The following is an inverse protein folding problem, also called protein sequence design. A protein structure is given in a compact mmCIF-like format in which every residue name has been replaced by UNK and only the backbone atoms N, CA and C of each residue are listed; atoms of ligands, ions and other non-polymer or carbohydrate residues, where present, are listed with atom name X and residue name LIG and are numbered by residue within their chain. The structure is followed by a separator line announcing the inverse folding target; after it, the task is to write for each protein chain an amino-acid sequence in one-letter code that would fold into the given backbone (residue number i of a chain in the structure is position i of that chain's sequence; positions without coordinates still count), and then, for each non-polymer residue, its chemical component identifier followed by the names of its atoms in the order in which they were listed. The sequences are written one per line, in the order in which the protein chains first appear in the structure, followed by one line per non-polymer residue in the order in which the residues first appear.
data_IF_080376286843
#
_entry.id   IF_080376286843
#
_cell.length_a   1.000
_cell.length_b   1.000
_cell.length_c   1.000
_cell.angle_alpha   90.00
_cell.angle_beta   90.00
_cell.angle_gamma   90.00
#
_symmetry.space_group_name_H-M   'P 1'
#
loop_
_entity.id
_entity.type
_entity.pdbx_description
1 polymer ?
#
# COMPACT_ATOMS: atom_id res chain seq x y z
N UNK A 1 -14.05 -13.87 18.27
CA UNK A 1 -13.21 -12.94 17.65
C UNK A 1 -11.65 -12.95 18.17
N UNK A 2 -10.77 -13.56 17.80
CA UNK A 2 -9.42 -13.87 18.11
C UNK A 2 -8.32 -12.92 17.58
N UNK A 3 -6.78 -12.39 18.45
CA UNK A 3 -5.98 -11.49 17.75
C UNK A 3 -5.65 -11.41 16.67
N UNK A 4 -6.00 -13.16 16.02
CA UNK A 4 -5.55 -13.47 14.31
C UNK A 4 -6.80 -13.15 13.40
N UNK A 5 -8.11 -12.63 13.51
CA UNK A 5 -9.21 -11.68 13.13
C UNK A 5 -9.05 -10.37 13.06
N UNK A 6 -7.96 -9.56 13.72
CA UNK A 6 -7.56 -8.23 13.98
C UNK A 6 -6.70 -7.96 12.70
N UNK A 7 -6.49 -6.31 12.63
CA UNK A 7 -5.68 -5.80 11.43
C UNK A 7 -5.05 -4.76 12.24
N UNK A 8 -3.62 -4.37 12.40
CA UNK A 8 -2.67 -3.59 12.90
C UNK A 8 -3.34 -2.41 11.72
N UNK A 9 -3.46 -1.14 12.02
CA UNK A 9 -3.65 0.09 11.37
C UNK A 9 -2.12 0.95 11.74
N UNK A 10 -1.25 1.74 10.61
CA UNK A 10 -0.76 2.81 10.49
C UNK A 10 -0.73 3.91 9.78
N UNK A 11 -0.15 4.83 10.52
CA UNK A 11 -0.07 6.28 9.53
C UNK A 11 1.18 7.31 9.73
N UNK A 12 1.70 6.26 9.02
CA UNK A 12 3.50 6.53 9.10
C UNK A 12 4.12 8.23 8.43
N UNK A 13 3.27 8.84 7.83
CA UNK A 13 3.28 10.13 6.91
C UNK A 13 3.22 11.32 8.40
N UNK A 14 2.29 10.61 9.01
CA UNK A 14 2.13 11.93 11.06
C UNK A 14 3.45 11.40 11.43
N UNK A 15 4.53 11.13 11.18
CA UNK A 15 5.94 11.03 11.81
C UNK A 15 6.48 9.29 12.44
N UNK A 16 6.83 8.94 11.26
CA UNK A 16 7.45 7.39 11.69
C UNK A 16 8.45 7.28 11.18
N UNK A 17 9.49 6.71 11.28
CA UNK A 17 10.58 6.13 10.78
C UNK A 17 10.01 4.78 9.70
N UNK A 18 11.48 3.79 9.27
CA UNK A 18 10.87 2.47 9.04
C UNK A 18 10.96 1.49 10.00
N UNK A 19 12.20 1.61 10.88
CA UNK A 19 12.14 1.31 12.03
C UNK A 19 10.99 0.93 12.76
N UNK A 20 10.27 2.14 13.22
CA UNK A 20 9.27 2.31 13.41
C UNK A 20 8.07 1.36 13.25
N UNK A 21 8.04 1.47 12.10
CA UNK A 21 6.71 0.48 11.34
C UNK A 21 7.31 -0.90 11.17
N UNK A 22 8.60 -1.20 10.97
CA UNK A 22 9.19 -2.55 11.08
C UNK A 22 8.58 -3.17 13.28
N UNK A 23 9.37 -2.51 14.27
CA UNK A 23 9.20 -2.57 15.19
C UNK A 23 7.40 -2.78 15.25
N UNK A 24 6.55 -2.52 14.71
CA UNK A 24 5.20 -2.28 14.81
C UNK A 24 4.76 -3.62 14.26
N UNK A 25 5.39 -3.96 12.97
CA UNK A 25 5.07 -4.75 12.51
C UNK A 25 5.45 -6.59 12.83
N UNK A 26 6.70 -6.33 13.51
CA UNK A 26 7.19 -7.32 14.52
C UNK A 26 6.67 -7.70 15.65
N UNK A 27 6.32 -6.59 16.18
CA UNK A 27 4.88 -6.84 17.46
C UNK A 27 4.08 -7.38 17.51
N UNK A 28 3.16 -7.12 16.02
CA UNK A 28 2.09 -7.47 16.14
C UNK A 28 2.11 -8.79 15.34
N UNK A 29 3.22 -9.42 14.94
CA UNK A 29 3.51 -10.79 14.37
C UNK A 29 3.53 -11.80 15.68
N UNK A 30 4.28 -11.10 16.56
CA UNK A 30 4.57 -11.81 18.17
C UNK A 30 3.66 -12.27 18.30
N UNK A 31 2.83 -11.14 18.80
CA UNK A 31 1.33 -10.91 19.63
C UNK A 31 0.64 -11.88 18.64
N UNK A 32 0.36 -12.40 17.53
CA UNK A 32 -0.32 -13.45 16.70
C UNK A 32 -1.63 -12.14 16.17
N UNK A 33 -2.09 -11.17 15.54
CA UNK A 33 -2.29 -10.09 14.80
C UNK A 33 -1.86 -10.53 13.47
N UNK A 34 -3.70 -10.55 12.62
CA UNK A 34 -3.89 -11.36 11.08
C UNK A 34 -2.87 -10.56 10.18
N UNK A 35 -3.00 -9.14 10.37
CA UNK A 35 -2.31 -8.48 9.36
C UNK A 35 -1.60 -7.10 9.62
N UNK A 36 -0.67 -6.57 9.38
CA UNK A 36 0.10 -5.04 9.49
C UNK A 36 -0.44 -4.23 8.27
N UNK A 37 -1.19 -3.49 7.89
CA UNK A 37 -1.63 -2.75 7.23
C UNK A 37 -0.80 -1.08 7.47
N UNK A 38 -0.70 -0.01 6.17
CA UNK A 38 -0.05 1.35 6.70
C UNK A 38 -0.90 2.23 5.28
N UNK A 39 -1.23 3.29 5.79
CA UNK A 39 -1.76 4.55 4.79
C UNK A 39 -0.66 4.51 3.76
N UNK A 40 -0.45 5.21 2.52
CA UNK A 40 0.32 5.17 1.15
C UNK A 40 -0.10 6.45 1.21
N UNK A 41 0.44 7.49 2.42
CA UNK A 41 0.43 8.97 2.00
C UNK A 41 2.05 9.58 2.40
N UNK A 42 1.94 10.69 1.36
CA UNK A 42 3.50 11.33 1.16
C UNK A 42 3.18 12.73 2.26
N UNK A 43 1.79 12.74 2.72
CA UNK A 43 1.48 14.58 3.06
C UNK A 43 0.86 14.14 4.97
N UNK A 44 1.89 14.71 5.82
CA UNK A 44 1.03 14.96 7.33
C UNK A 44 -0.16 15.59 7.08
N UNK A 45 -1.07 15.12 7.78
CA UNK A 45 -2.79 15.49 8.31
C UNK A 45 -2.55 16.03 9.73
N UNK A 46 -3.69 16.75 9.75
CA UNK A 46 -3.52 17.86 11.29
C UNK A 46 -2.61 18.33 11.83
N UNK A 47 -2.36 17.55 13.29
CA UNK A 47 -1.74 19.23 14.00
C UNK A 47 -0.15 18.32 14.38
N UNK A 48 0.02 16.90 13.36
CA UNK A 48 1.23 16.22 13.68
C UNK A 48 2.43 17.22 12.97
N UNK A 49 3.98 17.04 13.03
CA UNK A 49 4.92 18.01 12.44
C UNK A 49 5.41 17.31 11.10
N UNK A 50 4.84 15.75 11.14
CA UNK A 50 5.49 14.76 10.19
C UNK A 50 7.04 14.76 9.74
N UNK A 51 7.67 14.61 10.64
CA UNK A 51 9.03 14.13 10.87
C UNK A 51 9.34 12.69 11.00
N UNK A 52 10.23 12.32 10.35
CA UNK A 52 11.58 12.80 9.71
C UNK A 52 11.05 12.85 8.01
N UNK A 53 9.53 12.72 7.63
CA UNK A 53 9.26 12.62 6.51
C UNK A 53 8.83 11.72 5.96
N UNK A 54 7.79 11.63 5.13
CA UNK A 54 7.22 10.68 4.17
C UNK A 54 7.94 9.36 3.56
N UNK A 55 7.50 7.77 3.92
CA UNK A 55 7.79 7.06 3.31
C UNK A 55 7.18 6.40 2.32
N UNK A 56 7.67 5.53 1.10
CA UNK A 56 6.70 5.03 0.24
C UNK A 56 6.78 3.62 0.78
N UNK A 57 4.94 3.72 0.36
CA UNK A 57 4.23 2.53 1.00
C UNK A 57 4.91 0.80 0.46
N UNK A 58 4.97 0.62 -0.80
CA UNK A 58 5.46 -0.26 -1.19
C UNK A 58 7.01 -0.54 -1.09
N UNK A 59 8.13 0.53 -1.06
CA UNK A 59 9.44 0.50 -0.45
C UNK A 59 9.21 0.24 0.47
N UNK A 60 8.96 0.31 1.86
CA UNK A 60 8.55 0.22 3.23
C UNK A 60 8.24 -1.44 3.38
N UNK A 61 7.18 -1.75 2.69
CA UNK A 61 6.33 -2.98 2.70
C UNK A 61 6.91 -4.25 2.34
N UNK A 62 8.23 -3.88 0.89
CA UNK A 62 9.25 -4.86 0.81
C UNK A 62 10.02 -4.95 2.09
N UNK A 63 10.70 -4.16 2.34
CA UNK A 63 11.90 -4.61 3.56
C UNK A 63 11.24 -4.97 4.63
N UNK A 64 9.76 -4.80 5.08
CA UNK A 64 9.02 -5.39 6.06
C UNK A 64 8.49 -6.64 5.83
N UNK A 65 8.78 -7.19 4.30
CA UNK A 65 8.35 -8.47 4.26
C UNK A 65 8.92 -9.43 4.40
N UNK A 66 10.63 -8.91 3.90
CA UNK A 66 11.91 -9.89 4.72
C UNK A 66 12.29 -9.85 6.42
N UNK A 67 11.36 -9.05 6.41
CA UNK A 67 12.14 -9.17 8.24
C UNK A 67 10.39 -9.33 8.99
N UNK A 68 9.51 -10.10 8.29
CA UNK A 68 8.44 -10.91 9.15
C UNK A 68 8.34 -12.13 8.52
N UNK A 69 7.52 -13.08 8.74
CA UNK A 69 7.09 -14.46 8.57
C UNK A 69 5.91 -14.70 8.22
N UNK A 70 5.19 -14.50 8.58
CA UNK A 70 3.23 -14.82 9.11
C UNK A 70 2.64 -14.26 8.96
N UNK A 71 3.18 -12.56 9.31
CA UNK A 71 1.95 -11.40 9.05
C UNK A 71 1.77 -11.11 7.74
N UNK A 72 0.25 -10.88 7.82
CA UNK A 72 -0.01 -10.56 6.15
C UNK A 72 -0.13 -8.86 6.57
N UNK A 73 0.56 -8.58 5.15
CA UNK A 73 0.78 -7.13 5.13
C UNK A 73 0.40 -6.47 3.36
N UNK A 74 -0.50 -4.85 3.59
CA UNK A 74 -0.28 -4.07 2.54
C UNK A 74 -0.78 -2.71 3.08
N UNK A 75 -1.61 -2.52 1.74
CA UNK A 75 -1.80 -0.75 2.18
C UNK A 75 -3.20 -0.93 2.46
N UNK A 76 -3.63 0.43 3.21
CA UNK A 76 -5.21 0.90 3.28
C UNK A 76 -5.08 2.10 3.44
N UNK A 77 -5.32 2.43 2.16
CA UNK A 77 -5.00 2.14 0.87
C UNK A 77 -4.40 2.70 -0.13
N UNK A 78 -3.91 1.80 -0.98
CA UNK A 78 -3.31 2.67 -2.17
C UNK A 78 -4.23 3.89 -2.85
N UNK A 79 -3.74 4.89 -3.55
CA UNK A 79 -4.32 5.86 -4.31
C UNK A 79 -4.22 5.34 -5.82
N UNK A 80 -5.40 5.60 -6.31
CA UNK A 80 -4.66 4.94 -8.12
C UNK A 80 -4.24 6.46 -8.70
N UNK A 81 -4.32 7.41 -8.00
CA UNK A 81 -4.00 8.43 -8.57
C UNK A 81 -2.56 8.62 -8.61
N UNK A 82 -2.04 7.72 -7.78
CA UNK A 82 -0.23 7.62 -7.16
C UNK A 82 0.49 7.35 -8.46
N UNK A 83 -0.05 6.02 -8.89
CA UNK A 83 1.15 4.96 -9.43
C UNK A 83 0.04 4.23 -10.97
N UNK A 84 0.74 4.13 -11.84
CA UNK A 84 0.37 3.44 -12.69
C UNK A 84 -0.25 2.15 -12.93
N UNK A 85 -1.03 1.37 -13.23
CA UNK A 85 -1.34 0.26 -13.18
C UNK A 85 -0.13 -0.64 -12.96
N UNK A 86 0.01 -0.36 -14.42
CA UNK A 86 1.46 -1.78 -14.40
C UNK A 86 2.40 -1.77 -13.59
N UNK A 87 3.48 -0.79 -13.24
CA UNK A 87 4.02 -0.68 -12.58
C UNK A 87 3.64 -0.80 -10.90
N UNK A 88 2.79 -0.40 -10.72
CA UNK A 88 2.18 -1.02 -8.98
C UNK A 88 2.12 -2.25 -9.35
N UNK A 89 1.54 -3.08 -10.67
CA UNK A 89 1.04 -4.57 -10.34
C UNK A 89 2.29 -5.45 -10.26
N UNK A 90 3.46 -4.71 -10.66
CA UNK A 90 4.84 -5.15 -10.40
C UNK A 90 5.43 -5.31 -9.27
N UNK A 91 5.16 -3.75 -8.26
CA UNK A 91 5.75 -3.71 -7.35
C UNK A 91 4.96 -4.39 -5.90
N UNK A 92 3.49 -5.02 -6.18
CA UNK A 92 2.88 -5.66 -5.69
C UNK A 92 3.13 -6.99 -6.03
N UNK A 93 3.22 -7.21 -7.06
CA UNK A 93 3.77 -8.63 -7.47
C UNK A 93 5.40 -9.69 -7.00
N UNK A 94 5.86 -8.24 -6.77
CA UNK A 94 7.67 -8.09 -6.35
C UNK A 94 7.45 -8.74 -4.87
N UNK A 95 7.08 -6.83 -3.94
CA UNK A 95 6.81 -7.45 -2.28
C UNK A 95 6.07 -9.10 -2.22
N UNK A 96 4.87 -9.51 -2.83
CA UNK A 96 4.19 -10.61 -2.76
C UNK A 96 4.98 -12.23 -2.62
N UNK A 97 5.92 -11.70 -3.49
CA UNK A 97 6.99 -12.95 -3.57
C UNK A 97 8.04 -13.00 -2.78
N UNK A 98 8.34 -11.58 -2.56
CA UNK A 98 9.61 -11.42 -1.18
C UNK A 98 8.96 -11.68 -0.11
N UNK A 99 7.60 -11.77 0.54
CA UNK A 99 6.74 -12.12 1.69
C UNK A 99 6.21 -13.89 1.21
N UNK A 100 6.24 -14.03 0.80
CA UNK A 100 5.86 -15.91 0.26
C UNK A 100 4.68 -15.69 0.36
N UNK A 101 3.61 -15.33 -0.52
CA UNK A 101 2.54 -14.96 -0.59
C UNK A 101 1.51 -14.14 0.36
N UNK A 102 2.24 -13.47 1.40
CA UNK A 102 1.33 -12.33 2.21
C UNK A 102 0.61 -11.27 1.85
N UNK A 103 1.02 -10.84 0.70
CA UNK A 103 0.55 -9.89 0.43
C UNK A 103 -0.93 -9.22 0.20
N UNK A 104 -1.45 -8.28 0.02
CA UNK A 104 -2.97 -7.76 0.42
C UNK A 104 -3.34 -6.42 -0.30
N UNK A 105 -3.26 -6.00 -1.52
CA UNK A 105 -3.42 -4.76 -2.33
C UNK A 105 -5.03 -3.87 -2.03
N UNK A 106 -4.90 -3.00 -0.59
CA UNK A 106 -5.78 -1.85 -0.72
C UNK A 106 -5.85 -0.66 -1.68
N UNK A 107 -6.57 -0.67 -2.61
CA UNK A 107 -6.36 0.22 -3.66
C UNK A 107 -8.16 1.28 -3.36
N UNK A 108 -7.69 2.48 -3.53
CA UNK A 108 -8.95 3.18 -3.60
C UNK A 108 -8.42 4.80 -4.61
N UNK A 109 -9.96 5.36 -4.36
CA UNK A 109 -9.76 6.79 -5.82
C UNK A 109 -8.76 8.08 -5.62
N UNK A 110 -8.82 7.53 -4.30
CA UNK A 110 -7.76 9.21 -3.49
C UNK A 110 -8.71 10.08 -3.24
N UNK A 111 -7.90 10.66 -2.03
CA UNK A 111 -9.36 11.81 -1.60
C UNK A 111 -8.68 13.38 -1.04
N UNK A 112 -6.80 12.99 -1.02
CA UNK A 112 -6.49 14.20 -0.16
C UNK A 112 -5.78 15.21 -1.64
N UNK A 113 -6.23 16.24 -1.90
CA UNK A 113 -5.80 17.04 -2.75
C UNK A 113 -4.60 17.55 -2.52
N UNK A 114 -4.54 17.81 -1.58
CA UNK A 114 -3.16 19.00 -0.91
C UNK A 114 -1.93 18.21 -1.01
N UNK A 115 -1.90 16.92 -0.83
CA UNK A 115 -0.93 15.93 -1.73
C UNK A 115 -0.74 15.89 -2.66
N UNK A 116 -1.41 15.94 -3.31
CA UNK A 116 -1.26 15.89 -5.04
C UNK A 116 -0.94 17.17 -5.28
N UNK A 117 -0.85 18.29 -5.25
CA UNK A 117 -0.50 19.15 -5.02
C UNK A 117 0.83 19.90 -4.54
N UNK A 118 1.06 18.89 -3.27
CA UNK A 118 2.57 19.16 -3.10
C UNK A 118 3.49 18.19 -3.24
N UNK A 119 3.24 17.47 -4.64
CA UNK A 119 4.55 16.48 -4.96
C UNK A 119 4.00 16.57 -6.28
N UNK A 120 2.99 17.64 -7.14
CA UNK A 120 3.06 17.65 -8.36
C UNK A 120 2.32 16.23 -9.06
N UNK A 121 1.49 15.66 -8.64
CA UNK A 121 0.51 14.30 -8.56
C UNK A 121 -0.69 15.15 -9.45
N UNK A 122 -1.33 14.74 -10.77
CA UNK A 122 -2.20 14.89 -10.82
C UNK A 122 -3.95 14.84 -9.75
N UNK A 123 -4.66 15.33 -9.79
CA UNK A 123 -5.86 15.14 -9.12
C UNK A 123 -6.93 15.32 -9.74
N UNK A 124 -7.45 14.56 -10.24
CA UNK A 124 -8.72 14.82 -11.11
C UNK A 124 -9.67 14.59 -10.82
N UNK A 125 -11.05 15.08 -11.02
CA UNK A 125 -12.49 15.06 -10.48
C UNK A 125 -12.37 14.22 -9.84
N UNK A 126 -13.64 13.91 -9.08
CA UNK A 126 -14.03 12.60 -8.64
C UNK A 126 -14.64 11.68 -9.59
N UNK A 127 -15.46 11.60 -10.33
CA UNK A 127 -15.56 10.65 -11.34
C UNK A 127 -14.81 10.06 -12.20
N UNK A 128 -13.58 10.97 -12.58
CA UNK A 128 -12.31 10.42 -13.60
C UNK A 128 -11.43 9.50 -12.40
N UNK A 129 -11.55 9.83 -11.47
CA UNK A 129 -10.83 9.01 -10.30
C UNK A 129 -11.43 7.46 -10.19
N UNK A 130 -12.95 7.81 -10.02
CA UNK A 130 -13.12 6.29 -10.11
C UNK A 130 -13.35 5.62 -11.19
N UNK A 131 -13.33 6.11 -12.08
CA UNK A 131 -12.87 5.50 -13.09
C UNK A 131 -11.46 5.04 -13.80
N UNK A 132 -10.50 5.76 -13.10
CA UNK A 132 -9.08 5.75 -13.24
C UNK A 132 -9.17 4.29 -12.53
N UNK A 133 -9.93 3.97 -10.66
CA UNK A 133 -9.76 2.59 -10.12
C UNK A 133 -10.41 1.69 -10.59
N UNK A 134 -11.40 1.59 -11.23
CA UNK A 134 -11.97 0.40 -11.79
C UNK A 134 -10.91 -0.09 -12.95
N UNK A 135 -10.43 1.10 -14.28
CA UNK A 135 -9.50 0.30 -14.68
C UNK A 135 -8.31 -0.24 -14.29
N UNK A 136 -7.64 0.36 -12.91
CA UNK A 136 -6.68 -0.30 -12.58
C UNK A 136 -6.64 -1.61 -12.07
N UNK A 137 -8.46 -2.03 -11.36
CA UNK A 137 -8.45 -2.53 -10.73
C UNK A 137 -8.86 -4.24 -11.86
N UNK A 138 -9.01 -3.82 -12.89
CA UNK A 138 -9.57 -4.70 -14.25
C UNK A 138 -7.91 -4.71 -14.76
N UNK A 139 -6.60 -3.85 -14.93
CA UNK A 139 -5.59 -4.17 -15.34
C UNK A 139 -4.61 -4.88 -14.77
N UNK A 140 -4.89 -4.59 -13.37
CA UNK A 140 -3.83 -5.18 -12.60
C UNK A 140 -4.29 -6.75 -12.11
N UNK A 141 -5.63 -7.03 -11.83
CA UNK A 141 -5.81 -8.39 -11.74
C UNK A 141 -5.86 -9.29 -13.00
N UNK A 142 -5.87 -8.66 -14.41
CA UNK A 142 -5.96 -9.10 -15.75
C UNK A 142 -4.24 -9.66 -15.97
N UNK A 143 -3.38 -8.63 -15.48
CA UNK A 143 -1.96 -8.81 -15.51
C UNK A 143 -1.61 -9.89 -14.40
N UNK A 144 -2.39 -9.99 -13.13
CA UNK A 144 -1.72 -11.14 -12.64
C UNK A 144 -2.19 -12.70 -12.70
N UNK A 145 -3.59 -12.36 -13.03
CA UNK A 145 -3.83 -13.69 -13.82
C UNK A 145 -4.23 -14.26 -14.92
N UNK A 146 -3.38 -13.34 -15.94
CA UNK A 146 -2.57 -13.90 -17.49
C UNK A 146 -1.62 -14.88 -17.22
N UNK A 147 -1.83 -16.10 -18.30
CA UNK A 147 -0.65 -17.30 -18.10
C UNK A 147 0.88 -16.45 -18.11
N UNK A 148 1.79 -17.06 -18.14
CA UNK A 148 3.32 -17.19 -18.50
C UNK A 148 3.27 -17.14 -19.91
N UNK A 149 4.09 -16.37 -20.29
CA UNK A 149 3.92 -16.37 -22.07
C UNK A 149 2.64 -15.42 -22.96
N UNK A 150 1.59 -15.16 -22.17
CA UNK A 150 0.64 -14.37 -22.58
C UNK A 150 0.64 -13.17 -22.34
N UNK A 151 0.14 -12.51 -23.22
CA UNK A 151 -0.42 -10.67 -22.73
C UNK A 151 -2.21 -10.07 -22.64
N UNK A 152 -1.77 -9.54 -21.53
CA UNK A 152 -3.10 -9.10 -20.99
C UNK A 152 -3.07 -7.82 -21.92
N UNK A 153 -4.93 -8.17 -22.76
CA UNK A 153 -5.07 -7.02 -23.64
C UNK A 153 -6.69 -6.52 -22.37
N UNK A 154 -6.59 -4.73 -22.11
CA UNK A 154 -7.61 -4.19 -21.72
C UNK A 154 -8.56 -3.81 -22.74
#
# INVERSE_FOLDING_TARGET
MQLSDLRIFTEPQQGATYADLLAVAQRAEAAGYGAFFRSDHYLVMGGADGLPGPTDAWVTLGGIARETSTIRLGTLVTSATFRLPGPLAVAVAQVDDMSAGRVELGLGAGWYQAEHEAYGIEFPPLGERFDRLEEQLEIITGMWSTPLGETFES
#
